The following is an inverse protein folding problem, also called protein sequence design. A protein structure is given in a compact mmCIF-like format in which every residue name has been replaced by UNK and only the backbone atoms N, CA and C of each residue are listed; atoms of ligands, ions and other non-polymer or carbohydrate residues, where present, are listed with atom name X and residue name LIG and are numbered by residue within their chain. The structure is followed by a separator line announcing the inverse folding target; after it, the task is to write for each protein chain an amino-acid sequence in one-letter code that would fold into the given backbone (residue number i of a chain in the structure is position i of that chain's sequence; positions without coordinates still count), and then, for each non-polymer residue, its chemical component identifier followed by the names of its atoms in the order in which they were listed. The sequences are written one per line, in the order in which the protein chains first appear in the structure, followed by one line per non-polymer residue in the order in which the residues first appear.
data_IF_805346808438
#
_entry.id   IF_805346808438
#
_cell.length_a   1.000
_cell.length_b   1.000
_cell.length_c   1.000
_cell.angle_alpha   90.00
_cell.angle_beta   90.00
_cell.angle_gamma   90.00
#
_symmetry.space_group_name_H-M   'P 1'
#
loop_
_entity.id
_entity.type
_entity.pdbx_description
1 polymer ?
#
# COMPACT_ATOMS: atom_id res chain seq x y z
N UNK A 1 -24.68 13.62 2.59
CA UNK A 1 -22.80 14.25 2.55
C UNK A 1 -23.14 14.86 1.08
N UNK A 2 -22.56 15.64 0.22
CA UNK A 2 -22.09 15.87 -0.72
C UNK A 2 -21.00 15.28 -1.26
N UNK A 3 -20.83 14.51 -2.20
CA UNK A 3 -19.06 14.45 -2.72
C UNK A 3 -18.85 15.56 -2.44
N UNK A 4 -17.17 15.39 -2.14
CA UNK A 4 -16.31 16.71 -2.51
C UNK A 4 -15.06 16.46 -3.47
N UNK A 5 -15.45 16.64 -4.53
CA UNK A 5 -14.86 16.47 -6.03
C UNK A 5 -13.41 16.66 -5.73
N UNK A 6 -12.96 17.94 -4.91
CA UNK A 6 -11.71 18.68 -4.89
C UNK A 6 -10.64 17.94 -4.07
N UNK A 7 -11.60 17.95 -2.98
CA UNK A 7 -11.06 17.04 -1.79
C UNK A 7 -10.34 15.44 -2.07
N UNK A 8 -11.76 14.97 -3.09
CA UNK A 8 -11.36 13.59 -3.34
C UNK A 8 -9.97 13.09 -4.28
N UNK A 9 -9.97 14.40 -5.45
CA UNK A 9 -9.13 14.62 -6.36
C UNK A 9 -7.30 14.65 -5.40
N UNK A 10 -7.61 15.61 -4.52
CA UNK A 10 -6.45 15.89 -4.32
C UNK A 10 -6.12 14.53 -2.89
N UNK A 11 -6.65 13.81 -2.25
CA UNK A 11 -6.21 12.60 -1.82
C UNK A 11 -5.56 11.74 -2.46
N UNK A 12 -6.62 11.24 -3.98
CA UNK A 12 -5.97 10.51 -4.60
C UNK A 12 -4.64 10.88 -5.42
N UNK A 13 -4.58 11.93 -5.70
CA UNK A 13 -3.28 12.28 -5.99
C UNK A 13 -2.06 12.57 -4.81
N UNK A 14 -2.32 12.29 -3.73
CA UNK A 14 -1.53 12.60 -2.49
C UNK A 14 -1.02 11.26 -2.60
N UNK A 15 -2.58 10.30 -2.67
CA UNK A 15 -1.87 8.64 -1.80
C UNK A 15 -0.97 8.12 -3.45
N UNK A 16 -1.24 8.46 -4.35
CA UNK A 16 -0.71 7.75 -5.35
C UNK A 16 0.53 7.82 -5.47
N UNK A 17 0.78 9.16 -5.64
CA UNK A 17 2.23 9.92 -5.07
C UNK A 17 2.85 8.84 -4.33
N UNK A 18 2.63 9.33 -3.17
CA UNK A 18 3.39 8.38 -1.61
C UNK A 18 3.55 7.28 -2.21
N UNK A 19 3.24 6.53 -3.03
CA UNK A 19 3.13 5.22 -3.31
C UNK A 19 4.02 5.01 -4.53
N UNK A 20 4.10 6.43 -5.09
CA UNK A 20 4.92 6.35 -6.20
C UNK A 20 6.51 6.51 -5.58
N UNK A 21 6.41 7.52 -4.34
CA UNK A 21 8.03 8.06 -4.18
C UNK A 21 8.22 6.52 -3.54
N UNK A 22 7.53 5.50 -2.64
CA UNK A 22 8.28 4.45 -1.95
C UNK A 22 8.49 3.39 -2.85
N UNK A 23 7.85 3.07 -3.65
CA UNK A 23 7.91 2.17 -4.67
C UNK A 23 8.23 2.11 -6.01
N UNK A 24 7.64 3.20 -6.56
CA UNK A 24 8.11 3.87 -8.16
C UNK A 24 7.78 2.21 -9.05
N UNK A 25 7.43 2.26 -10.32
CA UNK A 25 6.73 0.90 -11.15
C UNK A 25 6.53 -0.10 -10.70
N UNK A 26 7.41 -0.66 -9.01
CA UNK A 26 7.23 -1.74 -8.41
C UNK A 26 6.50 -2.12 -7.53
N UNK A 27 5.47 -0.76 -7.91
CA UNK A 27 4.64 -0.95 -5.69
C UNK A 27 3.92 -2.37 -5.69
N UNK A 28 3.44 -3.13 -6.91
CA UNK A 28 1.95 -4.09 -7.09
C UNK A 28 3.08 -5.03 -7.32
N UNK A 29 4.33 -5.21 -7.97
CA UNK A 29 4.81 -6.08 -8.63
C UNK A 29 5.06 -7.25 -7.37
N UNK A 30 5.69 -8.87 -7.86
CA UNK A 30 6.28 -9.49 -6.97
C UNK A 30 7.55 -8.88 -7.11
N UNK A 31 7.70 -9.54 -5.48
CA UNK A 31 8.96 -9.15 -5.18
C UNK A 31 9.76 -10.55 -4.93
N UNK A 32 10.88 -10.50 -5.85
CA UNK A 32 12.08 -11.34 -5.91
C UNK A 32 13.15 -11.57 -5.11
N UNK A 33 13.60 -10.73 -4.79
CA UNK A 33 14.67 -10.23 -3.75
C UNK A 33 14.78 -8.44 -3.32
N UNK A 34 14.34 -8.26 -2.06
CA UNK A 34 13.89 -6.71 -2.04
C UNK A 34 15.42 -5.95 -1.51
N UNK A 35 16.05 -6.87 -1.35
CA UNK A 35 18.02 -6.54 -0.90
C UNK A 35 18.66 -5.98 -2.69
N UNK A 36 18.37 -6.50 -3.53
CA UNK A 36 18.71 -6.32 -4.34
C UNK A 36 17.57 -5.18 -5.52
N UNK A 37 16.67 -4.86 -4.93
CA UNK A 37 15.24 -3.88 -5.95
C UNK A 37 14.99 -5.02 -6.41
N UNK A 38 15.00 -6.55 -6.71
CA UNK A 38 14.39 -6.82 -7.75
C UNK A 38 13.06 -7.75 -7.73
N UNK A 39 12.38 -7.08 -8.87
CA UNK A 39 10.63 -7.23 -9.05
C UNK A 39 10.38 -8.31 -10.35
N UNK A 40 9.73 -8.82 -10.50
CA UNK A 40 9.14 -9.42 -11.59
C UNK A 40 8.54 -8.36 -12.66
N UNK A 41 7.69 -8.22 -13.78
CA UNK A 41 7.25 -7.47 -14.55
C UNK A 41 5.52 -7.86 -14.51
N UNK A 42 5.40 -8.05 -13.16
CA UNK A 42 3.56 -8.39 -13.47
C UNK A 42 3.00 -7.45 -12.22
N UNK A 43 1.82 -7.87 -12.18
CA UNK A 43 0.97 -6.24 -11.73
C UNK A 43 0.09 -7.54 -10.54
N UNK A 44 -0.15 -7.28 -9.19
CA UNK A 44 -0.93 -7.93 -8.35
C UNK A 44 -1.69 -7.72 -7.45
N UNK A 45 -3.04 -8.45 -8.39
CA UNK A 45 -4.03 -7.21 -8.03
C UNK A 45 -4.08 -7.21 -6.35
N UNK A 46 -3.38 -8.38 -5.05
CA UNK A 46 -4.01 -8.07 -3.87
C UNK A 46 -3.03 -7.36 -3.31
N UNK A 47 -1.78 -6.91 -4.10
CA UNK A 47 -1.06 -6.04 -3.76
C UNK A 47 -1.62 -4.62 -4.05
N UNK A 48 -1.96 -4.55 -5.51
CA UNK A 48 -3.33 -3.29 -5.66
C UNK A 48 -4.20 -2.69 -4.60
N UNK A 49 -4.86 -3.47 -4.09
CA UNK A 49 -6.08 -3.37 -3.67
C UNK A 49 -5.78 -2.89 -2.64
N UNK A 50 -5.21 -3.72 -1.68
CA UNK A 50 -4.38 -3.45 -0.13
C UNK A 50 -3.59 -2.47 -0.08
N UNK A 51 -2.72 -1.98 -1.03
CA UNK A 51 -1.98 -0.80 -0.82
C UNK A 51 -2.83 0.35 -1.07
N UNK A 52 -3.25 0.44 -2.01
CA UNK A 52 -3.94 1.62 -2.67
C UNK A 52 -5.58 2.33 -1.51
N UNK A 53 -5.98 1.15 -1.28
CA UNK A 53 -6.77 1.86 -0.04
C UNK A 53 -6.67 1.89 1.07
N UNK A 54 -5.41 1.01 1.60
CA UNK A 54 -5.16 0.98 2.86
C UNK A 54 -4.38 2.47 2.96
N UNK A 55 -3.53 2.85 2.31
CA UNK A 55 -2.67 4.22 1.88
C UNK A 55 -3.41 5.06 1.72
N UNK A 56 -4.76 5.45 0.59
CA UNK A 56 -5.46 6.34 0.80
C UNK A 56 -6.42 6.61 2.09
N UNK A 57 -6.79 5.50 3.22
CA UNK A 57 -6.98 5.73 4.22
C UNK A 57 -6.39 6.27 5.54
N UNK A 58 -5.22 6.42 5.23
CA UNK A 58 -4.10 6.80 5.93
C UNK A 58 -3.73 8.34 4.99
N UNK A 59 -4.59 9.01 4.56
CA UNK A 59 -3.45 10.26 3.32
C UNK A 59 -3.13 11.27 4.39
N UNK A 60 -3.78 11.63 5.77
CA UNK A 60 -3.50 12.35 6.43
C UNK A 60 -2.33 12.40 7.34
N UNK A 61 -2.00 11.23 7.62
CA UNK A 61 -0.76 10.70 7.85
C UNK A 61 1.02 10.78 7.41
N UNK A 62 0.06 11.07 5.75
CA UNK A 62 1.47 10.62 4.66
C UNK A 62 1.89 12.07 4.70
N UNK A 63 3.03 11.79 5.30
CA UNK A 63 4.41 13.11 5.25
C UNK A 63 5.71 12.77 4.59
N UNK A 64 6.50 13.38 3.96
CA UNK A 64 7.36 13.19 3.34
C UNK A 64 8.55 12.45 4.09
N UNK A 65 8.51 12.79 5.53
CA UNK A 65 9.52 12.35 6.60
C UNK A 65 9.32 11.45 6.97
N UNK A 66 8.20 10.36 6.74
CA UNK A 66 7.74 9.60 7.18
C UNK A 66 7.97 8.05 6.00
N UNK A 67 8.34 8.47 4.87
CA UNK A 67 8.17 7.92 3.60
C UNK A 67 9.05 6.74 3.72
N UNK A 68 10.62 6.78 4.05
CA UNK A 68 11.33 5.54 4.46
C UNK A 68 10.83 4.41 5.38
N UNK A 69 10.50 4.86 6.62
CA UNK A 69 9.67 4.37 7.95
C UNK A 69 8.56 3.53 7.23
N UNK A 70 7.51 3.75 6.46
CA UNK A 70 6.30 3.65 6.62
C UNK A 70 7.08 2.31 4.84
N UNK A 71 7.28 2.68 4.31
CA UNK A 71 8.06 1.74 2.75
C UNK A 71 8.88 0.45 3.62
N UNK A 72 9.79 0.67 4.52
CA UNK A 72 10.13 -0.43 5.07
C UNK A 72 9.45 -1.21 6.05
N UNK A 73 8.08 -0.76 6.69
CA UNK A 73 7.00 -1.64 6.98
C UNK A 73 6.48 -2.36 6.73
N UNK A 74 5.66 -1.17 5.20
CA UNK A 74 5.45 -2.07 3.78
C UNK A 74 5.78 -3.40 3.54
N UNK A 75 6.82 -2.87 3.32
CA UNK A 75 8.22 -4.29 2.99
C UNK A 75 8.32 -5.55 3.62
N UNK A 76 8.23 -5.27 4.87
CA UNK A 76 8.07 -6.18 5.52
C UNK A 76 6.79 -6.70 5.91
N UNK A 77 5.57 -6.20 5.55
CA UNK A 77 4.24 -6.69 5.68
C UNK A 77 4.02 -7.64 4.53
N UNK A 78 4.35 -7.14 3.47
CA UNK A 78 4.51 -7.58 2.22
C UNK A 78 5.40 -9.04 1.54
N UNK A 79 5.89 -9.41 2.37
CA UNK A 79 6.48 -10.93 3.01
C UNK A 79 6.09 -11.72 4.20
N UNK A 80 5.58 -10.93 5.07
CA UNK A 80 4.94 -11.63 6.06
C UNK A 80 3.63 -12.39 5.80
N UNK A 81 3.81 -13.79 6.93
CA UNK A 81 2.92 -15.14 5.98
C UNK A 81 1.87 -14.89 6.39
N UNK A 82 1.02 -13.64 7.27
CA UNK A 82 -0.28 -13.43 7.91
C UNK A 82 -0.76 -12.53 6.49
N UNK A 83 0.04 -11.73 5.93
CA UNK A 83 0.08 -11.43 4.86
C UNK A 83 -0.40 -11.59 3.45
N UNK A 84 0.57 -12.89 3.52
CA UNK A 84 0.29 -13.99 2.12
C UNK A 84 -0.74 -14.68 2.59
N UNK A 85 -1.48 -15.33 3.40
CA UNK A 85 -2.31 -15.65 3.60
C UNK A 85 -4.14 -15.60 2.94
N UNK A 86 -3.79 -14.08 2.96
CA UNK A 86 -4.96 -12.97 2.70
C UNK A 86 -4.86 -12.62 0.87
N UNK A 87 -4.57 -13.41 -0.20
CA UNK A 87 -4.00 -13.30 -1.57
C UNK A 87 -5.26 -14.11 -2.40
N UNK A 88 -6.26 -14.29 -1.47
CA UNK A 88 -7.30 -15.07 -2.48
C UNK A 88 -8.35 -14.16 -2.29
N UNK A 89 -9.05 -13.81 -3.59
CA UNK A 89 -9.97 -12.32 -3.88
C UNK A 89 -11.18 -12.41 -3.14
N UNK A 90 -11.28 -13.35 -1.96
CA UNK A 90 -12.50 -13.09 -1.04
C UNK A 90 -12.80 -12.14 -0.12
N UNK A 91 -13.79 -11.02 0.13
CA UNK A 91 -14.10 -10.11 0.52
C UNK A 91 -13.40 -10.01 2.16
N UNK A 92 -13.63 -10.77 2.78
CA UNK A 92 -13.39 -10.48 3.83
C UNK A 92 -11.70 -10.73 4.28
N UNK A 93 -11.19 -11.51 3.19
CA UNK A 93 -9.51 -11.09 3.08
C UNK A 93 -8.96 -9.85 2.67
N UNK A 94 -9.81 -9.32 1.36
CA UNK A 94 -9.72 -7.98 1.10
C UNK A 94 -9.28 -6.88 2.15
N UNK A 95 -10.78 -6.95 2.94
CA UNK A 95 -10.88 -5.77 4.15
C UNK A 95 -9.85 -5.99 5.14
N UNK A 96 -9.47 -7.50 5.40
CA UNK A 96 -8.44 -7.84 6.38
C UNK A 96 -7.15 -7.56 5.82
N UNK A 97 -6.52 -7.28 4.17
CA UNK A 97 -5.28 -7.15 3.76
C UNK A 97 -5.15 -4.98 4.17
N UNK A 98 -6.35 -4.81 3.73
CA UNK A 98 -6.39 -3.23 3.89
C UNK A 98 -6.19 -3.09 5.64
N UNK A 99 -6.89 -3.71 6.44
CA UNK A 99 -6.77 -3.19 7.69
C UNK A 99 -5.25 -3.21 8.30
N UNK A 100 -4.58 -4.15 7.96
CA UNK A 100 -3.40 -4.61 7.78
C UNK A 100 -2.28 -3.67 7.73
N UNK A 101 -2.50 -2.67 6.60
CA UNK A 101 -1.65 -1.82 5.69
C UNK A 101 -2.01 -0.52 6.35
N UNK A 102 -3.31 -0.36 7.01
CA UNK A 102 -3.91 0.79 7.79
C UNK A 102 -2.95 0.60 9.14
N UNK A 103 -2.79 -0.44 9.81
CA UNK A 103 -2.09 -0.41 10.97
C UNK A 103 -0.85 -0.20 11.01
N UNK A 104 -0.07 -0.87 9.49
CA UNK A 104 0.68 -0.72 9.66
C UNK A 104 1.44 0.58 9.25
N UNK A 105 0.85 1.41 8.67
CA UNK A 105 1.09 3.07 8.53
C UNK A 105 0.85 3.66 9.82
N UNK A 106 -0.60 3.35 10.63
CA UNK A 106 -0.25 4.12 12.11
C UNK A 106 0.50 3.71 12.90
N UNK A 107 1.17 3.00 13.20
CA UNK A 107 2.58 2.64 14.23
C UNK A 107 3.69 2.95 13.48
N UNK A 108 3.97 3.58 12.25
CA UNK A 108 4.91 4.73 11.88
C UNK A 108 4.78 5.95 12.28
#
# INVERSE_FOLDING_TARGET
MTFDYIKEQKDFEHTFKFISDMFDKNAFSSCINLSENKYKSDIIMYLYDSISCGVAKCVELLVPEKIASIKQSLDKLKQSGEFLRTRTGGKRNTEERIEMVIKTIKEC
#
